data_IF_007076591719
#
_entry.id   IF_007076591719
#
_cell.length_a   1.000
_cell.length_b   1.000
_cell.length_c   1.000
_cell.angle_alpha   90.00
_cell.angle_beta   90.00
_cell.angle_gamma   90.00
#
_symmetry.space_group_name_H-M   'P 1'
#
loop_
_entity.id
_entity.type
_entity.pdbx_description
1 polymer ?
2 non-polymer ?
3 non-polymer ?
4 water ?
#
# COMPACT_ATOMS: atom_id res chain seq x y z
N UNK A 3 -14.48 -0.76 -21.64
CA UNK A 3 -15.05 0.43 -21.03
C UNK A 3 -13.99 1.24 -20.30
N UNK A 5 -12.14 3.21 -17.44
CA UNK A 5 -12.05 3.11 -15.99
C UNK A 5 -10.98 4.04 -15.44
N UNK A 6 -11.22 4.58 -14.24
CA UNK A 6 -10.27 5.43 -13.55
C UNK A 6 -9.76 4.78 -12.28
N UNK A 7 -8.46 4.91 -12.03
CA UNK A 7 -7.86 4.38 -10.81
C UNK A 7 -7.00 5.42 -10.12
N UNK A 8 -6.94 5.34 -8.79
CA UNK A 8 -6.07 6.21 -7.99
C UNK A 8 -5.12 5.33 -7.21
N UNK A 9 -3.83 5.65 -7.25
CA UNK A 9 -2.83 4.92 -6.47
C UNK A 9 -1.99 5.89 -5.65
N UNK A 10 -1.99 5.72 -4.33
CA UNK A 10 -1.11 6.53 -3.50
C UNK A 10 0.18 5.74 -3.35
N UNK A 11 1.33 6.42 -3.38
CA UNK A 11 2.61 5.74 -3.36
C UNK A 11 2.84 4.86 -4.58
N UNK A 12 2.37 5.33 -5.74
CA UNK A 12 2.48 4.55 -6.97
C UNK A 12 3.79 4.67 -7.73
N UNK A 13 4.80 5.32 -7.16
CA UNK A 13 6.06 5.51 -7.89
C UNK A 13 7.12 4.44 -7.63
N UNK A 14 6.90 3.60 -6.62
CA UNK A 14 7.90 2.59 -6.29
C UNK A 14 7.26 1.29 -5.80
N UNK A 15 8.05 0.22 -5.79
CA UNK A 15 7.62 -1.05 -5.25
C UNK A 15 6.30 -1.56 -5.79
N UNK A 16 5.44 -2.02 -4.88
CA UNK A 16 4.16 -2.63 -5.27
C UNK A 16 3.28 -1.63 -6.01
N UNK A 17 3.28 -0.39 -5.52
CA UNK A 17 2.50 0.66 -6.15
C UNK A 17 2.88 0.86 -7.61
N UNK A 18 4.18 0.91 -7.90
CA UNK A 18 4.64 1.03 -9.28
C UNK A 18 4.19 -0.16 -10.11
N UNK A 19 4.28 -1.35 -9.53
CA UNK A 19 3.92 -2.58 -10.26
C UNK A 19 2.42 -2.59 -10.59
N UNK A 20 1.63 -2.13 -9.63
CA UNK A 20 0.18 -2.02 -9.84
C UNK A 20 -0.12 -0.97 -10.92
N UNK A 21 0.54 0.17 -10.84
CA UNK A 21 0.35 1.21 -11.86
C UNK A 21 0.64 0.66 -13.26
N UNK A 22 1.80 0.04 -13.44
CA UNK A 22 2.16 -0.51 -14.76
C UNK A 22 1.14 -1.51 -15.28
N UNK A 23 0.62 -2.38 -14.41
CA UNK A 23 -0.37 -3.36 -14.84
C UNK A 23 -1.69 -2.69 -15.22
N UNK A 24 -2.10 -1.70 -14.44
CA UNK A 24 -3.34 -0.98 -14.74
C UNK A 24 -3.26 -0.17 -16.04
N UNK A 25 -2.06 0.24 -16.43
CA UNK A 25 -1.89 1.08 -17.60
C UNK A 25 -1.94 0.31 -18.91
N UNK A 26 -1.90 -1.01 -18.82
CA UNK A 26 -1.83 -1.86 -19.99
C UNK A 26 -3.04 -1.72 -20.92
N UNK A 27 -4.20 -1.46 -20.33
CA UNK A 27 -5.41 -1.18 -21.10
C UNK A 27 -5.49 0.31 -21.36
N UNK A 28 -5.55 0.70 -22.63
CA UNK A 28 -5.52 2.14 -22.96
C UNK A 28 -6.77 2.88 -22.53
N UNK A 29 -7.83 2.16 -22.21
CA UNK A 29 -9.04 2.78 -21.70
C UNK A 29 -8.99 3.00 -20.19
N UNK A 30 -7.87 2.59 -19.58
CA UNK A 30 -7.65 2.86 -18.16
C UNK A 30 -6.86 4.15 -18.00
N UNK A 31 -7.26 4.95 -17.03
CA UNK A 31 -6.51 6.12 -16.61
C UNK A 31 -6.08 5.88 -15.19
N UNK A 32 -4.79 6.05 -14.92
CA UNK A 32 -4.31 5.88 -13.57
C UNK A 32 -3.75 7.20 -13.09
N UNK A 33 -4.11 7.55 -11.86
CA UNK A 33 -3.61 8.76 -11.23
C UNK A 33 -2.70 8.35 -10.08
N UNK A 34 -1.43 8.71 -10.20
CA UNK A 34 -0.42 8.34 -9.22
C UNK A 34 -0.13 9.53 -8.32
N UNK A 35 -0.30 9.34 -7.02
CA UNK A 35 0.01 10.37 -6.04
C UNK A 35 1.26 9.95 -5.27
N UNK A 36 2.32 10.72 -5.40
CA UNK A 36 3.57 10.38 -4.74
C UNK A 36 4.46 11.62 -4.65
N UNK A 37 5.57 11.50 -3.92
CA UNK A 37 6.46 12.63 -3.70
C UNK A 37 7.36 12.90 -4.91
N UNK A 38 7.58 11.85 -5.70
CA UNK A 38 8.36 11.96 -6.93
C UNK A 38 7.68 11.12 -8.00
N UNK A 39 7.70 11.60 -9.25
CA UNK A 39 7.11 10.82 -10.33
C UNK A 39 8.05 9.72 -10.76
N UNK A 40 7.49 8.64 -11.28
CA UNK A 40 8.28 7.54 -11.77
C UNK A 40 8.28 7.63 -13.28
N UNK A 41 7.89 6.57 -13.95
CA UNK A 41 7.86 6.58 -15.40
C UNK A 41 6.60 7.31 -15.92
N UNK A 42 6.49 7.42 -17.24
CA UNK A 42 5.40 8.17 -17.87
C UNK A 42 4.63 7.33 -18.86
N UNK A 43 3.35 7.67 -19.02
CA UNK A 43 2.52 7.09 -20.05
C UNK A 43 1.41 8.08 -20.33
N UNK A 44 0.87 8.08 -21.56
CA UNK A 44 -0.17 9.04 -21.90
C UNK A 44 -1.38 8.88 -20.99
N UNK A 45 -1.61 7.65 -20.51
CA UNK A 45 -2.76 7.42 -19.63
C UNK A 45 -2.44 7.39 -18.15
N UNK A 46 -1.26 7.92 -17.79
CA UNK A 46 -0.85 8.01 -16.39
C UNK A 46 -0.75 9.49 -16.02
N UNK A 47 -1.44 9.88 -14.97
CA UNK A 47 -1.40 11.25 -14.48
C UNK A 47 -0.63 11.24 -13.17
N UNK A 48 0.35 12.13 -13.05
CA UNK A 48 1.08 12.24 -11.80
C UNK A 48 0.72 13.54 -11.09
N UNK A 49 0.46 13.43 -9.79
CA UNK A 49 0.33 14.61 -8.94
C UNK A 49 1.25 14.50 -7.74
N UNK A 50 2.18 15.44 -7.63
CA UNK A 50 3.14 15.43 -6.52
C UNK A 50 2.46 15.79 -5.21
N UNK A 51 2.77 15.04 -4.15
CA UNK A 51 2.24 15.34 -2.83
C UNK A 51 3.11 14.67 -1.76
N UNK A 52 3.35 15.40 -0.68
CA UNK A 52 3.94 14.80 0.51
C UNK A 52 2.77 14.28 1.34
N UNK A 53 2.60 12.96 1.37
CA UNK A 53 1.40 12.36 1.97
C UNK A 53 1.34 12.41 3.50
N UNK A 54 2.32 13.05 4.13
CA UNK A 54 2.27 13.28 5.57
C UNK A 54 1.61 14.62 5.87
N UNK A 55 1.34 15.38 4.81
CA UNK A 55 0.76 16.71 4.96
C UNK A 55 -0.66 16.73 4.46
N UNK A 56 -1.59 16.98 5.37
CA UNK A 56 -3.01 17.05 5.01
C UNK A 56 -3.25 18.06 3.89
N UNK A 57 -2.59 19.20 3.97
CA UNK A 57 -2.76 20.26 2.97
C UNK A 57 -2.43 19.79 1.55
N UNK A 58 -1.40 18.96 1.43
CA UNK A 58 -1.04 18.41 0.12
C UNK A 58 -2.15 17.51 -0.40
N UNK A 59 -2.75 16.74 0.50
CA UNK A 59 -3.82 15.84 0.11
C UNK A 59 -5.07 16.63 -0.28
N UNK A 60 -5.35 17.70 0.47
CA UNK A 60 -6.47 18.57 0.14
C UNK A 60 -6.28 19.17 -1.25
N UNK A 61 -5.04 19.51 -1.60
CA UNK A 61 -4.75 20.04 -2.93
C UNK A 61 -5.00 19.01 -4.04
N UNK A 62 -4.58 17.77 -3.80
CA UNK A 62 -4.87 16.70 -4.74
C UNK A 62 -6.37 16.50 -4.93
N UNK A 63 -7.10 16.45 -3.82
CA UNK A 63 -8.54 16.23 -3.86
C UNK A 63 -9.24 17.27 -4.71
N UNK A 64 -8.76 18.51 -4.66
CA UNK A 64 -9.33 19.57 -5.48
C UNK A 64 -9.07 19.32 -6.97
N UNK A 65 -7.86 18.89 -7.28
CA UNK A 65 -7.50 18.62 -8.66
C UNK A 65 -8.34 17.51 -9.29
N UNK A 66 -8.58 16.46 -8.51
CA UNK A 66 -9.31 15.28 -9.00
C UNK A 66 -10.80 15.26 -8.67
N UNK A 67 -11.36 16.43 -8.36
CA UNK A 67 -12.73 16.50 -7.84
C UNK A 67 -13.84 15.97 -8.77
N UNK A 68 -13.62 16.00 -10.09
CA UNK A 68 -14.64 15.52 -11.03
C UNK A 68 -14.47 14.05 -11.43
N UNK A 69 -13.36 13.45 -11.02
CA UNK A 69 -13.06 12.10 -11.43
C UNK A 69 -13.84 11.09 -10.62
N UNK A 70 -14.43 10.10 -11.29
CA UNK A 70 -15.09 9.01 -10.59
C UNK A 70 -14.23 7.76 -10.72
N UNK A 71 -13.92 7.15 -9.57
CA UNK A 71 -12.99 6.03 -9.55
C UNK A 71 -13.66 4.68 -9.48
N UNK A 72 -13.11 3.76 -10.29
CA UNK A 72 -13.46 2.36 -10.26
C UNK A 72 -12.64 1.62 -9.22
N UNK A 73 -11.40 2.05 -9.03
CA UNK A 73 -10.50 1.36 -8.13
C UNK A 73 -9.53 2.29 -7.44
N UNK A 74 -9.16 1.95 -6.21
CA UNK A 74 -8.18 2.71 -5.45
C UNK A 74 -7.18 1.73 -4.83
N UNK A 75 -5.89 2.00 -4.97
CA UNK A 75 -4.86 1.20 -4.26
C UNK A 75 -4.05 2.13 -3.38
N UNK A 76 -4.04 1.84 -2.07
CA UNK A 76 -3.36 2.68 -1.09
C UNK A 76 -2.03 2.05 -0.69
N UNK A 77 -0.96 2.57 -1.27
CA UNK A 77 0.37 1.99 -1.09
C UNK A 77 1.34 2.98 -0.47
N UNK A 78 0.83 4.11 0.00
CA UNK A 78 1.68 5.03 0.73
C UNK A 78 2.07 4.29 2.01
N UNK A 79 3.32 4.42 2.40
CA UNK A 79 3.72 3.73 3.62
C UNK A 79 5.21 3.69 3.81
N UNK A 80 5.59 3.67 5.08
CA UNK A 80 7.00 3.57 5.43
C UNK A 80 7.16 2.71 6.67
N UNK A 81 8.36 2.15 6.83
CA UNK A 81 8.66 1.35 8.00
C UNK A 81 9.87 2.03 8.61
N UNK A 82 9.74 2.43 9.88
CA UNK A 82 10.86 2.93 10.64
C UNK A 82 11.08 1.95 11.79
N UNK A 83 12.29 1.43 11.92
CA UNK A 83 12.57 0.39 12.91
C UNK A 83 12.58 0.89 14.34
N UNK A 84 12.33 -0.04 15.28
CA UNK A 84 12.51 0.22 16.68
C UNK A 84 11.36 -0.31 17.50
N UNK A 85 11.66 -0.82 18.68
CA UNK A 85 10.63 -1.17 19.65
C UNK A 85 10.06 0.16 20.14
N UNK A 86 8.99 0.10 20.94
CA UNK A 86 8.39 1.33 21.45
C UNK A 86 9.41 2.21 22.17
N UNK A 87 10.39 1.60 22.83
CA UNK A 87 11.39 2.38 23.56
C UNK A 87 12.43 3.03 22.65
N UNK A 88 12.62 2.46 21.47
CA UNK A 88 13.74 2.89 20.63
C UNK A 88 13.35 3.85 19.51
N UNK A 89 12.07 3.90 19.16
CA UNK A 89 11.62 4.84 18.13
C UNK A 89 11.06 6.11 18.79
N UNK A 90 11.45 7.29 18.30
CA UNK A 90 10.95 8.49 18.98
C UNK A 90 9.52 8.86 18.57
N UNK A 91 8.89 9.72 19.38
CA UNK A 91 7.51 10.12 19.13
C UNK A 91 7.33 10.67 17.71
N UNK A 92 8.28 11.51 17.29
CA UNK A 92 8.20 12.13 15.98
C UNK A 92 8.13 11.08 14.87
N UNK A 93 8.89 10.01 15.01
CA UNK A 93 8.92 8.95 14.00
C UNK A 93 7.65 8.10 14.02
N UNK A 94 7.13 7.82 15.23
CA UNK A 94 5.86 7.12 15.34
C UNK A 94 4.78 7.92 14.62
N UNK A 95 4.76 9.23 14.86
CA UNK A 95 3.79 10.09 14.20
C UNK A 95 3.95 10.05 12.68
N UNK A 96 5.20 10.07 12.21
CA UNK A 96 5.43 10.04 10.77
C UNK A 96 4.86 8.77 10.17
N UNK A 97 5.09 7.65 10.83
CA UNK A 97 4.60 6.37 10.34
C UNK A 97 3.07 6.36 10.32
N UNK A 98 2.44 6.82 11.39
CA UNK A 98 0.98 6.88 11.42
C UNK A 98 0.43 7.85 10.38
N UNK A 99 1.08 9.01 10.25
CA UNK A 99 0.61 10.01 9.29
C UNK A 99 0.63 9.47 7.84
N UNK A 100 1.72 8.82 7.46
CA UNK A 100 1.80 8.28 6.12
C UNK A 100 0.97 7.01 5.95
N UNK A 101 1.11 6.07 6.88
CA UNK A 101 0.53 4.74 6.73
C UNK A 101 -0.98 4.70 6.93
N UNK A 102 -1.49 5.59 7.77
CA UNK A 102 -2.89 5.54 8.16
C UNK A 102 -3.64 6.82 7.78
N UNK A 103 -3.18 7.96 8.27
CA UNK A 103 -3.87 9.21 8.00
C UNK A 103 -4.00 9.57 6.51
N UNK A 104 -2.96 9.33 5.72
CA UNK A 104 -3.05 9.70 4.29
C UNK A 104 -4.27 9.02 3.65
N UNK A 105 -4.48 7.76 4.00
CA UNK A 105 -5.66 7.05 3.50
C UNK A 105 -6.97 7.58 4.07
N UNK A 106 -6.98 7.93 5.35
CA UNK A 106 -8.17 8.53 5.94
C UNK A 106 -8.57 9.80 5.19
N UNK A 107 -7.60 10.69 4.98
CA UNK A 107 -7.87 11.94 4.31
C UNK A 107 -8.40 11.71 2.88
N UNK A 108 -7.82 10.74 2.19
CA UNK A 108 -8.25 10.47 0.82
C UNK A 108 -9.65 9.87 0.74
N UNK A 109 -9.90 8.81 1.50
CA UNK A 109 -11.19 8.15 1.40
C UNK A 109 -12.29 9.11 1.84
N UNK A 110 -12.08 9.78 2.97
CA UNK A 110 -13.03 10.79 3.42
C UNK A 110 -13.31 11.80 2.30
N UNK A 111 -12.26 12.26 1.62
CA UNK A 111 -12.41 13.27 0.59
C UNK A 111 -12.97 12.78 -0.75
N UNK A 112 -13.01 11.47 -0.94
CA UNK A 112 -13.46 10.91 -2.21
C UNK A 112 -14.87 10.33 -2.12
N UNK A 113 -15.61 10.74 -1.10
CA UNK A 113 -16.96 10.22 -0.88
C UNK A 113 -17.80 10.24 -2.16
N UNK A 114 -17.80 11.37 -2.88
CA UNK A 114 -18.58 11.51 -4.10
C UNK A 114 -17.80 11.20 -5.37
N UNK A 115 -16.71 10.46 -5.21
CA UNK A 115 -15.86 10.08 -6.34
C UNK A 115 -15.71 8.58 -6.46
N UNK A 116 -16.44 7.84 -5.64
CA UNK A 116 -16.41 6.39 -5.66
C UNK A 116 -17.63 5.83 -6.36
N UNK A 117 -17.41 5.14 -7.47
CA UNK A 117 -18.52 4.54 -8.20
C UNK A 117 -19.17 3.41 -7.41
N UNK A 118 -20.48 3.26 -7.57
CA UNK A 118 -21.11 2.04 -7.10
C UNK A 118 -20.35 0.86 -7.71
N UNK A 119 -19.96 -0.09 -6.88
CA UNK A 119 -19.24 -1.26 -7.35
C UNK A 119 -17.73 -1.06 -7.41
N UNK A 120 -17.24 0.09 -6.94
CA UNK A 120 -15.79 0.33 -6.91
C UNK A 120 -15.07 -0.62 -5.95
N UNK A 121 -13.76 -0.70 -6.12
CA UNK A 121 -12.95 -1.59 -5.28
C UNK A 121 -11.80 -0.78 -4.70
N UNK A 122 -11.65 -0.83 -3.38
CA UNK A 122 -10.57 -0.17 -2.67
C UNK A 122 -9.67 -1.23 -2.06
N UNK A 123 -8.36 -1.14 -2.32
CA UNK A 123 -7.41 -2.11 -1.77
C UNK A 123 -6.33 -1.39 -0.99
N UNK A 124 -6.10 -1.83 0.24
CA UNK A 124 -4.99 -1.31 1.04
C UNK A 124 -3.79 -2.22 0.92
N UNK A 125 -2.60 -1.62 0.93
CA UNK A 125 -1.40 -2.40 1.16
C UNK A 125 -1.25 -2.59 2.67
N UNK A 126 -1.54 -3.80 3.15
CA UNK A 126 -1.33 -4.12 4.56
C UNK A 126 0.03 -4.75 4.73
N UNK A 127 0.07 -5.92 5.39
CA UNK A 127 1.33 -6.58 5.74
C UNK A 127 0.97 -7.86 6.48
N UNK A 128 1.91 -8.80 6.56
CA UNK A 128 1.71 -9.93 7.47
C UNK A 128 1.60 -9.41 8.91
N UNK A 129 2.07 -8.18 9.11
CA UNK A 129 1.94 -7.54 10.41
C UNK A 129 0.55 -6.95 10.68
N UNK A 130 -0.41 -7.23 9.79
CA UNK A 130 -1.82 -7.04 10.16
C UNK A 130 -2.25 -8.17 11.08
N UNK A 131 -1.49 -9.27 11.03
CA UNK A 131 -1.81 -10.49 11.80
C UNK A 131 -0.90 -10.68 13.00
N UNK A 132 0.39 -10.55 12.77
CA UNK A 132 1.39 -10.80 13.79
C UNK A 132 2.31 -9.58 13.97
N UNK A 133 3.24 -9.69 14.90
CA UNK A 133 4.25 -8.66 15.07
C UNK A 133 5.62 -9.22 14.71
N UNK A 134 6.57 -8.32 14.46
CA UNK A 134 7.97 -8.73 14.31
C UNK A 134 8.79 -7.89 15.28
N UNK A 135 9.95 -8.41 15.73
CA UNK A 135 10.67 -7.67 16.76
C UNK A 135 11.06 -6.28 16.27
N UNK A 136 11.07 -5.32 17.18
CA UNK A 136 11.63 -3.99 16.93
C UNK A 136 11.01 -3.31 15.71
N UNK A 137 9.69 -3.40 15.62
CA UNK A 137 8.94 -2.81 14.52
C UNK A 137 7.66 -2.13 14.99
N UNK A 138 7.70 -1.57 16.19
CA UNK A 138 6.50 -1.06 16.85
C UNK A 138 5.58 -0.19 15.98
N UNK A 139 6.12 0.90 15.44
CA UNK A 139 5.28 1.88 14.73
C UNK A 139 4.60 1.27 13.53
N UNK A 140 5.33 0.44 12.79
CA UNK A 140 4.81 -0.22 11.62
C UNK A 140 3.68 -1.20 11.96
N UNK A 141 3.92 -2.05 12.97
CA UNK A 141 2.93 -3.03 13.38
C UNK A 141 1.64 -2.32 13.82
N UNK A 142 1.82 -1.26 14.62
CA UNK A 142 0.72 -0.44 15.09
C UNK A 142 -0.11 0.07 13.92
N UNK A 143 0.57 0.61 12.92
CA UNK A 143 -0.08 1.17 11.74
C UNK A 143 -0.86 0.11 10.96
N UNK A 144 -0.30 -1.09 10.84
CA UNK A 144 -0.96 -2.14 10.08
C UNK A 144 -2.18 -2.72 10.80
N UNK A 145 -2.15 -2.70 12.13
CA UNK A 145 -3.32 -3.06 12.92
C UNK A 145 -4.46 -2.09 12.66
N UNK A 146 -4.13 -0.81 12.62
CA UNK A 146 -5.13 0.20 12.32
C UNK A 146 -5.72 -0.03 10.92
N UNK A 147 -4.87 -0.32 9.93
CA UNK A 147 -5.34 -0.59 8.56
C UNK A 147 -6.24 -1.83 8.51
N UNK A 148 -5.85 -2.87 9.24
CA UNK A 148 -6.62 -4.11 9.26
C UNK A 148 -8.07 -3.83 9.67
N UNK A 149 -8.26 -3.12 10.77
CA UNK A 149 -9.62 -2.83 11.22
C UNK A 149 -10.31 -1.74 10.38
N UNK A 151 -10.04 -1.52 7.27
CA UNK A 151 -10.54 -2.31 6.16
C UNK A 151 -11.97 -2.79 6.44
N UNK A 152 -12.17 -3.37 7.61
CA UNK A 152 -13.44 -3.99 7.95
C UNK A 152 -14.54 -2.96 8.18
N UNK A 153 -14.19 -1.86 8.84
CA UNK A 153 -15.14 -0.77 9.05
C UNK A 153 -15.65 -0.21 7.73
N UNK A 154 -14.74 0.11 6.83
CA UNK A 154 -15.11 0.65 5.53
C UNK A 154 -15.91 -0.38 4.74
N UNK A 155 -15.52 -1.64 4.81
CA UNK A 155 -16.28 -2.67 4.09
C UNK A 155 -17.73 -2.70 4.58
N UNK A 156 -17.94 -2.66 5.89
CA UNK A 156 -19.30 -2.68 6.44
C UNK A 156 -20.09 -1.45 6.02
N UNK A 157 -19.46 -0.28 6.07
CA UNK A 157 -20.19 0.96 5.84
C UNK A 157 -20.37 1.30 4.36
N UNK A 158 -19.53 0.72 3.50
CA UNK A 158 -19.61 1.00 2.07
C UNK A 158 -20.33 -0.11 1.29
N UNK A 159 -20.63 -1.22 1.98
CA UNK A 159 -21.29 -2.36 1.33
C UNK A 159 -22.64 -1.98 0.70
N UNK A 160 -23.33 -1.03 1.31
CA UNK A 160 -24.62 -0.56 0.77
C UNK A 160 -24.46 0.01 -0.64
N UNK A 161 -23.23 0.38 -1.00
CA UNK A 161 -22.96 0.91 -2.33
C UNK A 161 -22.22 -0.09 -3.23
N UNK A 162 -22.18 -1.34 -2.76
CA UNK A 162 -21.52 -2.42 -3.48
C UNK A 162 -20.02 -2.13 -3.63
N UNK A 163 -19.51 -1.21 -2.82
CA UNK A 163 -18.08 -0.89 -2.85
C UNK A 163 -17.32 -1.88 -1.98
N UNK A 164 -16.32 -2.52 -2.56
CA UNK A 164 -15.54 -3.53 -1.84
C UNK A 164 -14.27 -2.93 -1.27
N UNK A 165 -13.87 -3.44 -0.11
CA UNK A 165 -12.66 -2.97 0.55
C UNK A 165 -11.91 -4.18 1.05
N UNK A 166 -10.68 -4.35 0.60
CA UNK A 166 -9.88 -5.49 1.02
C UNK A 166 -8.44 -5.03 1.20
N UNK A 167 -7.64 -5.86 1.87
CA UNK A 167 -6.29 -5.47 2.15
C UNK A 167 -5.37 -6.64 1.83
N UNK A 168 -4.35 -6.40 1.00
CA UNK A 168 -3.34 -7.44 0.75
C UNK A 168 -2.36 -7.43 1.91
N UNK A 169 -1.90 -8.60 2.32
CA UNK A 169 -1.03 -8.71 3.49
C UNK A 169 0.26 -9.44 3.12
N UNK A 170 1.20 -8.69 2.53
CA UNK A 170 2.45 -9.23 1.99
C UNK A 170 3.45 -9.58 3.06
N UNK A 171 4.25 -10.61 2.80
CA UNK A 171 5.43 -10.89 3.59
C UNK A 171 6.46 -9.88 3.14
N UNK A 172 7.74 -10.20 3.31
CA UNK A 172 8.77 -9.29 2.82
C UNK A 172 8.77 -9.23 1.29
N UNK A 173 8.84 -8.01 0.75
CA UNK A 173 8.81 -7.76 -0.68
C UNK A 173 10.08 -7.05 -1.09
N UNK A 174 10.66 -7.45 -2.22
CA UNK A 174 11.91 -6.89 -2.73
C UNK A 174 11.70 -5.47 -3.27
N UNK A 175 11.60 -4.49 -2.38
CA UNK A 175 11.38 -3.10 -2.78
C UNK A 175 12.58 -2.24 -2.37
N UNK A 176 12.58 -0.98 -2.82
CA UNK A 176 13.63 -0.02 -2.44
C UNK A 176 13.77 0.08 -0.92
N UNK A 177 12.64 0.26 -0.24
CA UNK A 177 12.68 0.47 1.20
C UNK A 177 13.24 -0.78 1.88
N UNK A 178 12.78 -1.95 1.45
CA UNK A 178 13.28 -3.21 1.99
C UNK A 178 14.78 -3.28 1.81
N UNK A 179 15.25 -3.00 0.60
CA UNK A 179 16.67 -3.10 0.31
C UNK A 179 17.48 -2.13 1.17
N UNK A 180 16.92 -0.94 1.39
CA UNK A 180 17.58 0.07 2.21
C UNK A 180 17.79 -0.41 3.65
N UNK A 181 16.70 -0.88 4.26
CA UNK A 181 16.75 -1.36 5.64
C UNK A 181 17.73 -2.52 5.80
N UNK A 182 17.67 -3.47 4.87
CA UNK A 182 18.49 -4.66 4.97
C UNK A 182 19.96 -4.32 4.71
N UNK A 183 20.21 -3.37 3.81
CA UNK A 183 21.59 -2.88 3.58
C UNK A 183 22.17 -2.24 4.84
N UNK A 184 21.36 -1.44 5.51
CA UNK A 184 21.83 -0.73 6.70
C UNK A 184 22.02 -1.71 7.85
N UNK A 185 21.16 -2.72 7.91
CA UNK A 185 21.31 -3.80 8.87
C UNK A 185 22.59 -4.60 8.58
N UNK A 186 22.79 -4.96 7.31
CA UNK A 186 24.00 -5.68 6.90
C UNK A 186 25.27 -4.93 7.29
N UNK A 187 25.33 -3.65 6.96
CA UNK A 187 26.46 -2.79 7.31
C UNK A 187 26.68 -2.71 8.82
N UNK A 188 25.59 -2.69 9.57
CA UNK A 188 25.68 -2.55 11.01
C UNK A 188 26.25 -3.79 11.70
N UNK A 189 25.91 -4.97 11.19
CA UNK A 189 26.35 -6.21 11.82
C UNK A 189 27.55 -6.85 11.12
N UNK A 190 28.00 -6.23 10.03
CA UNK A 190 29.22 -6.66 9.37
C UNK A 190 29.11 -7.85 8.44
N UNK A 191 27.92 -8.05 7.86
CA UNK A 191 27.72 -9.14 6.90
C UNK A 191 27.42 -8.56 5.52
N UNK A 192 27.49 -9.37 4.47
CA UNK A 192 27.20 -8.84 3.15
C UNK A 192 25.69 -8.73 2.95
N UNK A 193 25.28 -7.96 1.94
CA UNK A 193 23.87 -7.85 1.65
C UNK A 193 23.28 -9.23 1.36
N UNK A 194 24.00 -10.04 0.58
CA UNK A 194 23.51 -11.37 0.24
C UNK A 194 23.29 -12.24 1.48
N UNK A 195 24.25 -12.23 2.38
CA UNK A 195 24.12 -12.98 3.62
C UNK A 195 22.87 -12.53 4.37
N UNK A 196 22.66 -11.23 4.41
CA UNK A 196 21.50 -10.66 5.11
C UNK A 196 20.19 -11.10 4.45
N UNK A 197 20.11 -11.02 3.13
CA UNK A 197 18.90 -11.43 2.41
C UNK A 197 18.58 -12.91 2.60
N UNK A 198 19.62 -13.75 2.59
CA UNK A 198 19.46 -15.18 2.86
C UNK A 198 18.83 -15.43 4.23
N UNK A 199 19.26 -14.68 5.24
CA UNK A 199 18.68 -14.80 6.58
C UNK A 199 17.20 -14.46 6.54
N UNK A 200 16.87 -13.41 5.80
CA UNK A 200 15.48 -12.99 5.70
C UNK A 200 14.64 -14.04 4.96
N UNK A 201 15.19 -14.58 3.87
CA UNK A 201 14.47 -15.59 3.09
C UNK A 201 14.09 -16.81 3.93
N UNK A 202 14.98 -17.21 4.84
CA UNK A 202 14.70 -18.37 5.70
C UNK A 202 13.56 -18.14 6.71
N UNK A 203 13.10 -16.89 6.83
CA UNK A 203 11.98 -16.62 7.71
C UNK A 203 10.66 -17.11 7.12
N UNK A 204 10.67 -17.40 5.82
CA UNK A 204 9.45 -17.78 5.11
C UNK A 204 9.49 -19.25 4.72
N UNK A 205 8.38 -19.96 4.89
CA UNK A 205 8.34 -21.36 4.43
C UNK A 205 8.79 -21.52 2.97
N UNK A 206 8.39 -20.60 2.09
CA UNK A 206 8.83 -20.69 0.69
C UNK A 206 10.31 -20.41 0.49
N UNK A 207 10.97 -19.94 1.55
CA UNK A 207 12.41 -19.70 1.50
C UNK A 207 12.84 -18.68 0.45
N UNK A 208 12.00 -17.65 0.27
CA UNK A 208 12.32 -16.55 -0.63
C UNK A 208 11.48 -15.37 -0.23
N UNK A 209 11.79 -14.19 -0.75
CA UNK A 209 10.89 -13.06 -0.57
C UNK A 209 10.09 -12.82 -1.85
N UNK A 210 9.08 -11.96 -1.78
CA UNK A 210 8.23 -11.69 -2.95
C UNK A 210 8.84 -10.61 -3.84
N UNK A 211 8.57 -10.72 -5.14
CA UNK A 211 8.78 -9.60 -6.06
C UNK A 211 7.53 -8.71 -6.06
N UNK A 212 7.71 -7.41 -6.25
CA UNK A 212 6.58 -6.47 -6.23
C UNK A 212 5.47 -6.87 -7.21
N UNK A 213 5.84 -7.33 -8.39
CA UNK A 213 4.86 -7.75 -9.39
C UNK A 213 3.92 -8.82 -8.85
N UNK A 214 4.44 -9.72 -8.02
CA UNK A 214 3.60 -10.77 -7.45
C UNK A 214 2.49 -10.19 -6.59
N UNK A 215 2.82 -9.23 -5.75
CA UNK A 215 1.81 -8.60 -4.92
C UNK A 215 0.83 -7.85 -5.83
N UNK A 216 1.35 -7.20 -6.87
CA UNK A 216 0.50 -6.42 -7.76
C UNK A 216 -0.54 -7.28 -8.48
N UNK A 217 -0.19 -8.51 -8.83
CA UNK A 217 -1.17 -9.39 -9.48
C UNK A 217 -2.41 -9.59 -8.59
N UNK A 218 -2.19 -9.78 -7.28
CA UNK A 218 -3.29 -9.95 -6.36
C UNK A 218 -4.10 -8.65 -6.26
N UNK A 219 -3.41 -7.53 -6.17
CA UNK A 219 -4.11 -6.25 -6.14
C UNK A 219 -4.99 -6.09 -7.37
N UNK A 220 -4.43 -6.40 -8.55
CA UNK A 220 -5.19 -6.30 -9.80
C UNK A 220 -6.42 -7.23 -9.76
N UNK A 221 -6.25 -8.43 -9.23
CA UNK A 221 -7.40 -9.33 -9.11
C UNK A 221 -8.48 -8.69 -8.23
N UNK A 222 -8.07 -8.15 -7.10
CA UNK A 222 -9.01 -7.51 -6.17
C UNK A 222 -9.69 -6.27 -6.77
N UNK A 223 -9.01 -5.58 -7.68
CA UNK A 223 -9.63 -4.43 -8.35
C UNK A 223 -10.55 -4.85 -9.49
N UNK A 224 -10.33 -6.04 -10.03
CA UNK A 224 -11.03 -6.47 -11.24
C UNK A 224 -12.48 -6.89 -10.97
N UNK A 225 -13.23 -7.07 -12.05
CA UNK A 225 -14.63 -7.50 -11.95
C UNK A 225 -14.77 -8.96 -11.53
N UNK A 226 -13.65 -9.65 -11.42
CA UNK A 226 -13.68 -11.06 -11.03
C UNK A 226 -13.85 -11.29 -9.52
N UNK A 227 -13.77 -10.21 -8.73
CA UNK A 227 -13.72 -10.37 -7.29
C UNK A 227 -14.81 -9.58 -6.55
N UNK A 228 -15.98 -9.47 -7.16
CA UNK A 228 -17.02 -8.60 -6.63
C UNK A 228 -17.63 -9.05 -5.31
N UNK A 229 -17.49 -10.32 -4.96
CA UNK A 229 -18.06 -10.80 -3.70
C UNK A 229 -17.07 -10.72 -2.53
N UNK A 231 -15.17 -8.77 0.15
CA UNK A 231 -15.05 -7.50 0.84
C UNK A 231 -14.80 -7.74 2.31
N UNK A 232 -14.07 -6.80 2.93
CA UNK A 232 -13.76 -6.88 4.34
C UNK A 232 -12.64 -7.86 4.67
N UNK A 233 -11.90 -8.30 3.65
CA UNK A 233 -10.92 -9.36 3.84
C UNK A 233 -9.48 -8.89 3.97
N UNK A 234 -8.74 -9.58 4.85
CA UNK A 234 -7.29 -9.44 4.89
C UNK A 234 -6.74 -10.66 4.19
N UNK A 235 -6.03 -10.43 3.08
CA UNK A 235 -5.65 -11.50 2.19
C UNK A 235 -4.14 -11.77 2.30
N UNK A 236 -3.77 -12.91 2.90
CA UNK A 236 -2.34 -13.24 3.05
C UNK A 236 -1.64 -13.51 1.71
N UNK A 237 -0.48 -12.90 1.54
CA UNK A 237 0.39 -13.18 0.40
C UNK A 237 1.81 -13.09 0.98
N UNK A 238 2.14 -14.11 1.79
CA UNK A 238 3.28 -14.01 2.69
C UNK A 238 4.16 -15.26 2.72
N UNK A 239 4.09 -16.08 1.69
CA UNK A 239 5.01 -17.20 1.55
C UNK A 239 4.93 -18.21 2.68
N UNK A 240 3.80 -18.18 3.39
CA UNK A 240 3.54 -19.11 4.48
C UNK A 240 3.83 -18.53 5.86
N UNK A 241 4.23 -17.27 5.91
CA UNK A 241 4.70 -16.69 7.18
C UNK A 241 3.66 -16.82 8.29
N UNK A 242 2.41 -16.49 8.00
CA UNK A 242 1.41 -16.51 9.08
C UNK A 242 0.82 -17.89 9.36
N UNK A 243 1.18 -18.87 8.54
CA UNK A 243 0.73 -20.25 8.78
C UNK A 243 1.58 -20.94 9.84
N UNK A 244 2.72 -20.34 10.18
CA UNK A 244 3.60 -20.86 11.20
C UNK A 244 3.71 -19.92 12.41
#
# INVERSE_FOLDING_TARGET
SNAXANYLVTGGSKGIGKAVVELLLQNKNHTVINIDIQQSFSAENLKFIKADLTKQQDITNVLDIIKNVSFDGIFLNAGILIKGSIFDIDIESIKKVLDLNVWSSIYFIKGLENNLKVGASIVFNGSDQCFIAKPNSFAYTLSKGAIAQXTKSLALDLAKYQIRVNTVCPGTVDTDLYRNLIQKYANNVGISFDEAQKQEEKEFPLNRIAQPQEIAELVIFLLSDKSKFXTGGLIPIDGGYTAQ
#
